data_IF_682544129142
#
_entry.id   IF_682544129142
#
_cell.length_a   1.000
_cell.length_b   1.000
_cell.length_c   1.000
_cell.angle_alpha   90.00
_cell.angle_beta   90.00
_cell.angle_gamma   90.00
#
_symmetry.space_group_name_H-M   'P 1'
#
loop_
_entity.id
_entity.type
_entity.pdbx_description
1 polymer ?
#
# COMPACT_ATOMS: atom_id res chain seq x y z
N UNK A 1 6.41 -12.75 15.30
CA UNK A 1 5.62 -12.36 16.56
C UNK A 1 4.30 -11.63 16.12
N UNK A 2 3.87 -10.37 15.27
CA UNK A 2 2.89 -10.43 15.11
C UNK A 2 1.64 -11.21 15.09
N UNK A 3 1.75 -12.55 14.41
CA UNK A 3 0.83 -13.62 14.04
C UNK A 3 0.48 -14.49 15.46
N UNK A 4 1.14 -14.42 16.20
CA UNK A 4 1.39 -14.77 17.65
C UNK A 4 0.61 -13.79 18.57
N UNK A 5 0.60 -12.45 18.20
CA UNK A 5 -0.75 -11.43 19.03
C UNK A 5 -1.86 -11.90 18.43
N UNK A 6 -1.93 -11.80 17.28
CA UNK A 6 -3.43 -11.84 16.65
C UNK A 6 -3.68 -13.16 17.11
N UNK A 7 -3.31 -14.35 17.00
CA UNK A 7 -3.77 -15.67 16.80
C UNK A 7 -4.54 -15.74 18.69
N UNK A 8 -4.46 -14.55 19.60
CA UNK A 8 -4.95 -14.70 21.14
C UNK A 8 -6.56 -14.64 20.65
N UNK A 9 -7.12 -15.38 21.27
CA UNK A 9 -8.27 -16.22 21.09
C UNK A 9 -9.32 -14.63 21.31
N UNK A 10 -8.76 -13.54 22.36
CA UNK A 10 -9.58 -12.94 23.21
C UNK A 10 -9.63 -11.79 21.85
N UNK A 11 -8.89 -11.51 21.40
CA UNK A 11 -8.90 -11.04 19.55
C UNK A 11 -9.68 -11.15 18.74
N UNK A 12 -10.34 -12.62 18.80
CA UNK A 12 -11.33 -13.02 17.87
C UNK A 12 -11.35 -12.19 16.67
N UNK A 13 -10.17 -11.97 16.05
CA UNK A 13 -10.30 -11.50 14.44
C UNK A 13 -11.18 -12.86 13.74
N UNK A 14 -12.23 -11.98 12.94
CA UNK A 14 -13.37 -12.47 11.85
C UNK A 14 -12.72 -13.05 10.30
N UNK A 15 -12.85 -14.38 10.03
CA UNK A 15 -12.16 -15.07 9.21
C UNK A 15 -12.36 -14.20 7.29
N UNK A 16 -12.55 -13.20 7.55
CA UNK A 16 -12.70 -11.84 6.43
C UNK A 16 -11.66 -11.11 5.87
N UNK A 17 -11.36 -10.95 4.49
CA UNK A 17 -10.31 -10.32 4.33
C UNK A 17 -10.80 -8.67 4.56
N UNK A 18 -9.72 -7.92 4.96
CA UNK A 18 -7.99 -8.50 5.08
C UNK A 18 -8.38 -9.05 6.60
N UNK A 19 -7.73 -10.62 6.25
CA UNK A 19 -7.10 -11.28 7.05
C UNK A 19 -5.51 -11.46 7.58
N UNK A 20 -5.32 -10.85 8.07
CA UNK A 20 -3.97 -10.63 8.74
C UNK A 20 -2.79 -12.44 9.01
N UNK A 21 -4.11 -12.81 9.59
CA UNK A 21 -3.13 -14.32 9.95
C UNK A 21 -3.07 -15.12 8.66
N UNK A 22 -3.94 -15.05 7.66
CA UNK A 22 -2.98 -15.39 6.43
C UNK A 22 -2.07 -14.52 5.69
N UNK A 23 -2.38 -13.26 5.36
CA UNK A 23 -1.91 -12.01 4.99
C UNK A 23 0.27 -12.59 4.98
N UNK A 24 0.07 -12.41 6.36
CA UNK A 24 1.74 -12.23 7.16
C UNK A 24 2.39 -13.75 6.57
N UNK A 25 1.89 -14.57 7.08
CA UNK A 25 2.48 -16.48 6.27
C UNK A 25 2.31 -16.18 4.78
N UNK A 26 1.55 -15.69 3.77
CA UNK A 26 1.54 -15.04 2.44
C UNK A 26 2.54 -14.43 1.98
N UNK A 27 2.84 -13.30 2.83
CA UNK A 27 4.07 -12.62 2.80
C UNK A 27 5.56 -13.12 2.29
N UNK A 28 5.45 -13.79 4.05
CA UNK A 28 6.36 -14.50 4.38
C UNK A 28 7.22 -15.76 3.14
N UNK A 29 6.11 -16.58 2.69
CA UNK A 29 5.92 -17.30 1.58
C UNK A 29 6.34 -16.74 0.38
N UNK A 30 6.18 -15.61 -0.17
CA UNK A 30 6.17 -14.71 -1.36
C UNK A 30 7.46 -14.56 -1.57
N UNK A 31 8.06 -13.75 -0.58
CA UNK A 31 9.50 -13.62 -0.01
C UNK A 31 10.69 -14.65 0.06
N UNK A 32 10.34 -15.87 0.16
CA UNK A 32 10.91 -17.09 0.34
C UNK A 32 11.12 -17.18 -1.07
N UNK A 33 9.71 -17.03 -2.26
CA UNK A 33 10.24 -17.49 -3.53
C UNK A 33 11.00 -16.35 -4.19
N UNK A 34 11.03 -15.21 -3.95
CA UNK A 34 12.10 -14.50 -4.30
C UNK A 34 13.17 -14.47 -3.94
N UNK A 35 13.53 -14.76 -2.39
CA UNK A 35 14.93 -14.91 -2.01
C UNK A 35 15.35 -16.26 -3.04
N UNK A 36 14.72 -17.28 -3.10
CA UNK A 36 15.10 -18.48 -4.15
C UNK A 36 15.08 -18.22 -5.81
N UNK A 37 14.78 -17.17 -5.94
CA UNK A 37 14.81 -16.74 -7.17
C UNK A 37 16.56 -15.88 -7.49
N UNK A 38 16.34 -15.26 -6.51
CA UNK A 38 17.95 -14.27 -6.40
C UNK A 38 18.99 -15.42 -5.70
N UNK A 39 18.82 -16.68 -5.43
CA UNK A 39 20.20 -17.20 -4.51
C UNK A 39 21.06 -17.21 -5.70
N UNK A 40 22.35 -16.93 -5.26
CA UNK A 40 23.75 -16.36 -6.01
C UNK A 40 23.47 -15.02 -6.46
N UNK A 41 22.77 -14.29 -6.65
CA UNK A 41 22.34 -13.21 -7.25
C UNK A 41 21.77 -12.32 -5.83
N UNK A 42 22.11 -12.19 -4.57
CA UNK A 42 21.46 -11.43 -3.59
C UNK A 42 22.63 -9.74 -3.96
N UNK A 43 23.24 -9.53 -4.27
CA UNK A 43 23.66 -8.15 -4.61
C UNK A 43 22.58 -7.45 -5.88
N UNK A 44 21.95 -8.06 -6.85
CA UNK A 44 21.21 -7.61 -7.32
C UNK A 44 19.85 -7.33 -6.95
N UNK A 45 19.57 -7.97 -5.65
CA UNK A 45 18.12 -8.27 -5.27
C UNK A 45 18.44 -7.00 -4.10
N UNK A 46 19.55 -6.70 -3.16
CA UNK A 46 20.03 -6.05 -2.31
C UNK A 46 19.81 -4.51 -2.71
N UNK A 47 20.37 -4.19 -4.37
CA UNK A 47 20.18 -3.01 -4.58
C UNK A 47 19.33 -2.66 -5.12
N UNK A 48 18.35 -3.13 -5.17
CA UNK A 48 16.69 -3.16 -5.89
C UNK A 48 15.89 -1.94 -5.72
N UNK A 49 16.10 -0.50 -5.89
CA UNK A 49 15.22 0.53 -5.05
C UNK A 49 14.25 -0.12 -4.62
N UNK A 50 13.29 -0.67 -4.68
CA UNK A 50 11.74 -1.20 -4.40
C UNK A 50 11.58 -1.85 -3.88
N UNK A 51 12.60 -2.81 -3.27
CA UNK A 51 12.64 -4.51 -2.38
C UNK A 51 13.49 -3.36 -1.45
N UNK A 52 14.49 -2.83 -1.20
CA UNK A 52 15.09 -2.20 -0.07
C UNK A 52 13.43 -1.32 0.66
N UNK A 53 13.12 -0.65 -0.21
CA UNK A 53 11.76 0.69 0.35
C UNK A 53 10.97 -0.61 1.24
N UNK A 54 10.58 -1.45 0.46
CA UNK A 54 9.27 -2.71 0.76
C UNK A 54 9.77 -3.59 2.06
N UNK A 55 11.07 -3.94 1.96
CA UNK A 55 11.58 -4.66 3.52
C UNK A 55 11.76 -3.43 4.86
N UNK A 56 11.94 -2.36 4.51
CA UNK A 56 11.97 -1.22 5.36
C UNK A 56 10.51 -0.80 6.06
N UNK A 57 9.93 -0.70 5.04
CA UNK A 57 8.21 -0.39 5.50
C UNK A 57 7.29 -1.52 6.13
N UNK A 58 7.64 -3.24 6.03
CA UNK A 58 7.56 -4.37 6.05
C UNK A 58 8.04 -3.88 7.73
N UNK A 59 9.05 -3.86 8.14
CA UNK A 59 9.83 -3.89 8.89
C UNK A 59 9.15 -2.76 10.25
N UNK A 60 8.79 -1.67 9.85
CA UNK A 60 8.35 -0.88 10.53
C UNK A 60 6.49 -1.17 10.77
N UNK A 61 5.98 -0.94 9.76
CA UNK A 61 4.49 -2.09 9.87
C UNK A 61 4.25 -2.93 10.85
N UNK A 62 5.55 -3.89 11.18
CA UNK A 62 5.52 -5.18 11.98
C UNK A 62 5.84 -4.35 13.51
N UNK A 63 6.34 -3.70 13.52
CA UNK A 63 7.02 -2.84 14.82
C UNK A 63 5.92 -2.11 15.24
N UNK A 64 5.41 -1.16 14.45
CA UNK A 64 3.80 -0.35 14.89
C UNK A 64 2.81 -1.23 15.10
N UNK A 65 2.42 -2.57 14.48
CA UNK A 65 1.73 -3.53 15.38
C UNK A 65 1.74 -4.04 16.42
N UNK A 66 3.16 -4.06 16.40
CA UNK A 66 3.70 -4.60 17.73
C UNK A 66 3.42 -3.96 18.76
N UNK A 67 3.47 -2.08 18.51
CA UNK A 67 4.02 -1.44 19.61
C UNK A 67 2.14 -1.01 19.86
N UNK A 68 0.99 -1.50 18.64
CA UNK A 68 0.04 -0.90 19.08
C UNK A 68 -0.44 -2.16 20.22
N UNK A 69 -0.02 -3.34 20.17
CA UNK A 69 -0.51 -4.84 21.15
C UNK A 69 -0.15 -4.11 22.35
N UNK A 70 1.00 -3.45 22.37
CA UNK A 70 1.78 -3.35 23.81
C UNK A 70 1.27 -2.27 24.77
N UNK A 71 0.56 -1.00 23.66
CA UNK A 71 0.15 0.04 24.14
C UNK A 71 -1.17 0.07 24.56
N UNK A 72 -2.10 -0.92 24.01
CA UNK A 72 -3.63 -0.92 24.01
C UNK A 72 -4.09 -1.91 25.08
N UNK A 73 -3.13 -2.90 25.28
CA UNK A 73 -3.69 -3.62 26.17
C UNK A 73 -4.74 -4.46 26.03
N UNK A 74 -5.66 -4.50 27.12
CA UNK A 74 -7.11 -4.93 27.26
C UNK A 74 -8.01 -4.52 26.21
N UNK A 75 -7.28 -3.47 25.31
CA UNK A 75 -8.46 -2.50 24.56
C UNK A 75 -8.18 -3.20 23.73
N UNK A 76 -7.22 -3.98 22.85
CA UNK A 76 -7.37 -4.97 21.83
C UNK A 76 -8.13 -5.82 21.84
N UNK A 77 -9.08 -5.99 22.46
CA UNK A 77 -10.16 -7.12 22.91
C UNK A 77 -11.47 -6.59 22.81
N UNK A 78 -11.68 -5.29 23.00
CA UNK A 78 -12.64 -4.59 22.68
C UNK A 78 -12.99 -4.52 21.11
N UNK A 79 -13.82 -5.10 20.28
CA UNK A 79 -14.30 -4.82 18.92
C UNK A 79 -14.31 -3.82 18.31
N UNK A 80 -15.00 -2.88 18.97
CA UNK A 80 -14.97 -1.33 18.62
C UNK A 80 -14.55 -0.41 18.94
N UNK A 81 -12.83 -0.93 20.12
CA UNK A 81 -11.98 0.25 20.08
C UNK A 81 -11.39 0.72 19.12
N UNK A 82 -10.96 2.18 19.40
CA UNK A 82 -9.71 2.56 18.12
C UNK A 82 -8.21 1.72 18.26
N UNK A 83 -7.96 1.73 19.06
CA UNK A 83 -6.90 0.25 19.22
C UNK A 83 -6.79 -0.54 18.27
N UNK A 84 -8.50 -1.35 18.14
CA UNK A 84 -9.02 -2.28 17.22
C UNK A 84 -9.05 -1.86 15.59
N UNK A 85 -9.75 -1.07 15.69
CA UNK A 85 -10.09 -0.36 14.48
C UNK A 85 -8.56 0.14 13.67
N UNK A 86 -7.26 0.30 14.54
CA UNK A 86 -6.22 0.85 13.92
C UNK A 86 -5.61 -0.66 13.73
N UNK A 87 -5.77 -1.85 13.97
CA UNK A 87 -5.64 -2.99 13.48
C UNK A 87 -6.41 -3.79 12.19
N UNK A 88 -6.96 -3.26 12.18
CA UNK A 88 -7.89 -3.46 10.69
C UNK A 88 -7.32 -2.70 9.75
N UNK A 89 -7.17 -1.10 10.28
CA UNK A 89 -6.17 -0.60 9.31
C UNK A 89 -4.79 -0.76 8.70
N UNK A 90 -4.10 -1.21 10.03
CA UNK A 90 -3.16 -1.88 9.47
C UNK A 90 -2.88 -3.48 8.87
N UNK A 91 -4.16 -4.21 8.88
CA UNK A 91 -4.88 -5.43 8.53
C UNK A 91 -5.17 -5.13 6.59
N UNK A 92 -5.42 -3.88 6.61
CA UNK A 92 -5.48 -3.52 4.94
C UNK A 92 -4.31 -3.15 4.20
N UNK A 93 -3.52 -2.31 5.18
CA UNK A 93 -2.18 -1.70 4.46
C UNK A 93 -1.25 -3.15 4.35
N UNK A 94 -1.13 -4.30 5.26
CA UNK A 94 -0.50 -5.49 4.97
C UNK A 94 -0.93 -6.24 3.80
N UNK A 95 -2.27 -5.51 3.31
CA UNK A 95 -2.99 -6.26 2.33
C UNK A 95 -2.30 -5.59 1.00
N UNK A 96 -2.71 -4.31 0.87
CA UNK A 96 -1.98 -3.80 -0.21
C UNK A 96 -0.51 -3.77 -0.38
N UNK A 97 0.20 -4.12 0.66
CA UNK A 97 1.87 -4.09 0.48
C UNK A 97 1.73 -5.77 0.10
N UNK A 98 1.54 -6.61 0.16
CA UNK A 98 1.17 -8.02 -0.35
C UNK A 98 0.80 -8.17 -1.68
N UNK A 99 -0.50 -7.31 -2.17
CA UNK A 99 -0.55 -7.47 -3.18
C UNK A 99 -0.02 -6.39 -4.57
N UNK A 100 0.79 -5.52 -4.06
CA UNK A 100 1.65 -4.13 -4.34
C UNK A 100 3.46 -5.81 -5.08
N UNK A 101 3.38 -6.30 -3.62
CA UNK A 101 4.21 -6.75 -3.72
C UNK A 101 4.81 -8.59 -4.68
N UNK A 102 3.04 -8.98 -4.70
CA UNK A 102 2.98 -9.78 -6.25
C UNK A 102 3.05 -9.59 -7.09
N UNK A 103 2.64 -7.85 -7.41
CA UNK A 103 2.56 -7.37 -8.84
C UNK A 103 4.01 -7.07 -9.20
N UNK A 104 4.86 -7.12 -8.08
CA UNK A 104 6.42 -6.11 -8.54
C UNK A 104 7.28 -7.57 -9.06
N UNK A 105 6.66 -8.32 -8.06
CA UNK A 105 7.62 -9.69 -7.97
C UNK A 105 6.78 -10.56 -8.66
N UNK A 106 6.35 -11.02 -9.60
CA UNK A 106 5.19 -11.84 -9.80
C UNK A 106 5.87 -13.09 -10.16
N UNK A 107 5.83 -14.00 -9.80
CA UNK A 107 6.52 -15.70 -8.99
C UNK A 107 8.15 -15.40 -8.80
N UNK A 108 8.37 -14.22 -8.10
CA UNK A 108 9.65 -14.12 -7.26
C UNK A 108 10.67 -13.52 -8.09
N UNK A 109 10.54 -12.63 -8.95
CA UNK A 109 11.05 -12.35 -10.26
C UNK A 109 10.28 -11.12 -10.73
N UNK A 110 11.32 -9.94 -10.44
CA UNK A 110 11.32 -8.09 -10.59
C UNK A 110 10.59 -8.44 -11.99
N UNK A 111 9.48 -7.64 -12.23
CA UNK A 111 9.20 -7.20 -13.09
C UNK A 111 8.38 -5.72 -13.24
N UNK A 112 8.88 -4.64 -12.00
CA UNK A 112 8.85 -3.61 -11.68
C UNK A 112 9.07 -2.20 -12.80
N UNK A 113 9.96 -2.60 -13.53
CA UNK A 113 10.48 -1.90 -14.95
C UNK A 113 9.09 -1.88 -16.24
N UNK A 114 8.95 -3.36 -16.22
CA UNK A 114 8.12 -4.10 -17.00
C UNK A 114 6.29 -3.76 -16.97
N UNK A 115 5.78 -3.23 -15.78
CA UNK A 115 4.75 -2.90 -15.04
C UNK A 115 4.02 -2.31 -16.21
N UNK A 116 3.00 -2.56 -16.05
CA UNK A 116 1.93 -2.06 -17.25
C UNK A 116 0.70 -1.52 -16.94
N UNK A 117 0.58 -0.10 -16.39
CA UNK A 117 -0.19 0.85 -16.07
C UNK A 117 -1.56 0.62 -17.11
N UNK A 118 -3.08 0.32 -16.78
CA UNK A 118 -4.30 0.04 -17.42
C UNK A 118 -4.90 1.30 -18.46
N UNK A 119 -4.27 2.69 -17.76
CA UNK A 119 -4.89 3.65 -18.89
C UNK A 119 -4.09 4.10 -19.22
N UNK A 120 -4.29 4.51 -21.04
CA UNK A 120 -3.23 4.37 -21.31
C UNK A 120 -2.46 6.20 -21.45
N UNK A 121 -3.22 7.11 -20.81
CA UNK A 121 -3.00 8.61 -20.47
C UNK A 121 -2.39 8.57 -19.32
N UNK A 122 -2.78 7.52 -18.71
CA UNK A 122 -1.58 7.54 -17.02
C UNK A 122 -0.48 6.74 -17.49
N UNK A 123 -0.61 6.17 -18.06
CA UNK A 123 0.66 5.12 -18.40
C UNK A 123 2.04 6.37 -19.47
N UNK A 124 1.71 7.28 -20.10
CA UNK A 124 2.15 7.91 -20.53
C UNK A 124 2.45 9.16 -19.83
N UNK A 125 1.72 9.65 -19.23
CA UNK A 125 2.32 10.38 -17.79
C UNK A 125 3.65 9.64 -17.09
N UNK A 126 3.26 8.63 -16.50
CA UNK A 126 4.62 8.02 -16.04
C UNK A 126 5.71 7.92 -16.43
N UNK A 127 5.73 7.18 -17.66
CA UNK A 127 6.71 7.09 -18.49
C UNK A 127 7.58 8.70 -18.72
N UNK A 128 6.61 9.70 -19.42
CA UNK A 128 7.13 11.01 -19.55
C UNK A 128 7.88 11.59 -18.28
N UNK A 129 7.69 11.49 -17.07
CA UNK A 129 8.06 11.61 -15.35
C UNK A 129 8.79 11.12 -14.99
N UNK A 130 8.69 9.74 -15.00
CA UNK A 130 9.72 8.75 -14.11
C UNK A 130 10.27 7.69 -15.09
N UNK A 131 9.84 7.61 -15.99
CA UNK A 131 10.58 6.65 -17.17
C UNK A 131 9.97 4.79 -16.99
N UNK A 132 11.00 4.23 -16.69
CA UNK A 132 10.84 2.87 -15.81
C UNK A 132 11.12 2.55 -14.09
N UNK A 133 10.96 3.87 -13.50
CA UNK A 133 11.01 4.00 -12.21
C UNK A 133 9.72 3.59 -11.85
N UNK A 134 9.99 1.73 -10.92
CA UNK A 134 9.21 1.24 -10.45
C UNK A 134 7.94 1.81 -8.77
N UNK A 135 9.08 3.11 -8.28
CA UNK A 135 8.52 3.69 -6.88
C UNK A 135 9.16 5.04 -7.32
N UNK A 136 8.61 5.68 -6.41
CA UNK A 136 8.89 7.12 -6.88
C UNK A 136 8.59 8.12 -5.15
N UNK A 137 9.37 9.07 -4.46
CA UNK A 137 9.24 9.75 -3.29
C UNK A 137 8.01 10.63 -3.78
N UNK A 138 6.83 10.16 -3.01
CA UNK A 138 5.87 11.06 -3.11
C UNK A 138 5.85 12.82 -3.16
N UNK A 139 6.95 13.60 -2.55
CA UNK A 139 7.50 14.93 -3.22
C UNK A 139 7.50 15.27 -4.68
N UNK A 140 8.45 13.97 -4.82
CA UNK A 140 8.79 14.10 -6.76
C UNK A 140 7.27 13.61 -7.57
N UNK A 141 6.46 12.90 -6.84
CA UNK A 141 5.23 12.28 -7.59
C UNK A 141 4.49 13.60 -7.28
N UNK A 142 4.37 14.21 -6.30
CA UNK A 142 3.43 15.69 -6.43
C UNK A 142 3.91 16.84 -7.00
N UNK A 143 4.98 16.70 -7.12
CA UNK A 143 5.59 18.01 -7.91
C UNK A 143 4.93 17.75 -9.71
N UNK A 144 5.03 15.95 -10.07
CA UNK A 144 5.24 15.91 -11.37
C UNK A 144 3.79 16.22 -12.21
N UNK A 145 2.99 15.25 -11.02
CA UNK A 145 1.65 15.39 -10.95
C UNK A 145 0.68 16.34 -11.02
N UNK A 146 1.26 17.71 -10.09
CA UNK A 146 0.92 18.82 -10.40
C UNK A 146 1.29 19.79 -11.87
N UNK A 147 2.02 19.37 -12.41
CA UNK A 147 2.10 19.71 -13.89
C UNK A 147 1.31 19.34 -14.44
N UNK A 148 0.35 18.24 -14.59
CA UNK A 148 -0.87 17.86 -15.70
C UNK A 148 -1.94 18.13 -15.11
N UNK A 149 -2.04 18.02 -13.67
CA UNK A 149 -3.43 18.20 -12.73
C UNK A 149 -3.35 18.83 -11.47
N UNK A 150 -3.59 20.21 -11.55
CA UNK A 150 -2.63 20.98 -10.60
C UNK A 150 -3.82 21.22 -9.03
N UNK A 151 -2.59 20.75 -8.32
CA UNK A 151 -3.40 19.94 -6.97
C UNK A 151 -3.16 21.18 -5.68
N UNK A 152 -4.20 21.80 -5.40
CA UNK A 152 -4.15 23.07 -4.33
C UNK A 152 -2.97 22.52 -3.33
N UNK A 153 -2.33 24.04 -2.54
CA UNK A 153 -1.77 23.48 -1.58
C UNK A 153 -2.20 23.27 -0.20
N UNK A 154 -1.79 22.20 0.74
CA UNK A 154 -1.77 21.89 2.28
C UNK A 154 -2.86 21.01 2.28
N UNK A 155 -4.18 21.17 2.66
CA UNK A 155 -4.96 20.01 2.70
C UNK A 155 -5.04 18.92 1.87
N UNK A 156 -5.26 19.49 0.79
CA UNK A 156 -5.65 18.47 -0.52
C UNK A 156 -4.16 17.45 -0.73
N UNK A 157 -3.40 18.48 -0.63
CA UNK A 157 -1.84 17.53 -0.81
C UNK A 157 -2.37 15.90 -0.24
N UNK A 158 -2.11 16.49 1.45
CA UNK A 158 -2.44 15.32 2.75
C UNK A 158 -2.97 14.18 2.09
N UNK A 159 -4.37 14.67 1.43
CA UNK A 159 -5.98 13.58 1.44
C UNK A 159 -5.56 13.06 0.17
N UNK A 160 -4.74 13.68 -0.76
CA UNK A 160 -4.32 12.75 -1.85
C UNK A 160 -3.58 11.75 -1.43
N UNK A 161 -2.38 12.34 -0.65
CA UNK A 161 -1.39 11.15 -0.45
C UNK A 161 -2.23 10.11 0.02
N UNK A 162 -2.86 10.19 1.06
CA UNK A 162 -3.67 9.15 2.06
C UNK A 162 -4.21 8.65 1.08
N UNK A 163 -4.92 8.89 0.01
CA UNK A 163 -5.78 8.05 -1.08
C UNK A 163 -4.58 7.20 -1.77
N UNK A 164 -3.77 7.71 -2.53
CA UNK A 164 -3.10 6.76 -3.10
C UNK A 164 -1.74 6.08 -2.63
N UNK A 165 -0.98 6.44 -1.38
CA UNK A 165 0.06 5.61 -0.80
C UNK A 165 -0.76 4.83 0.24
N UNK A 166 -0.77 4.05 -0.64
CA UNK A 166 -1.94 2.36 0.38
C UNK A 166 -1.02 1.79 1.28
N UNK A 167 0.53 1.65 1.03
CA UNK A 167 1.51 1.40 2.10
C UNK A 167 1.97 2.13 2.82
N UNK A 168 1.55 3.20 2.78
CA UNK A 168 1.75 4.28 3.83
C UNK A 168 3.01 4.66 4.07
N UNK A 169 4.46 4.84 3.45
CA UNK A 169 5.44 4.66 3.65
C UNK A 169 6.12 5.75 2.72
N UNK A 170 5.57 7.13 2.35
CA UNK A 170 5.88 8.05 1.84
C UNK A 170 5.98 8.14 0.33
N UNK A 171 6.06 6.54 -0.27
CA UNK A 171 6.10 6.88 -1.62
C UNK A 171 4.99 6.07 -2.39
N UNK A 172 5.18 6.32 -3.89
CA UNK A 172 4.18 5.76 -4.63
C UNK A 172 5.01 5.48 -5.73
N UNK A 173 4.04 3.91 -5.36
CA UNK A 173 4.78 3.05 -6.55
C UNK A 173 3.95 2.98 -7.87
N UNK A 174 4.56 2.63 -9.00
CA UNK A 174 4.05 2.43 -10.35
C UNK A 174 2.62 1.22 -10.23
N UNK A 175 2.05 0.75 -9.33
CA UNK A 175 1.23 -0.45 -8.85
C UNK A 175 0.09 0.13 -7.96
N UNK A 176 0.47 1.49 -7.26
CA UNK A 176 -0.73 1.91 -6.57
C UNK A 176 -1.14 3.00 -7.19
N UNK A 177 -0.10 4.04 -8.31
CA UNK A 177 -0.93 4.40 -9.07
C UNK A 177 -1.65 4.24 -10.48
N UNK A 178 -1.37 2.91 -10.83
CA UNK A 178 -2.54 2.08 -11.67
C UNK A 178 -3.87 1.94 -11.22
N UNK A 179 -3.55 1.74 -9.51
CA UNK A 179 -4.91 1.34 -9.09
C UNK A 179 -5.69 3.07 -8.75
N UNK A 180 -5.12 3.73 -8.44
CA UNK A 180 -5.64 5.25 -8.16
C UNK A 180 -6.40 5.72 -9.13
N UNK A 181 -5.65 5.74 -10.75
CA UNK A 181 -6.15 6.38 -11.90
C UNK A 181 -7.00 5.21 -12.74
N UNK A 182 -7.53 4.02 -12.15
CA UNK A 182 -8.58 3.19 -12.54
C UNK A 182 -9.59 3.71 -11.77
N UNK A 183 -9.68 3.93 -10.31
CA UNK A 183 -10.27 4.23 -9.29
C UNK A 183 -10.80 5.26 -10.08
N UNK A 184 -10.03 6.65 -10.50
CA UNK A 184 -10.74 8.34 -10.10
C UNK A 184 -10.83 8.64 -11.94
N UNK A 185 -10.67 7.39 -12.61
CA UNK A 185 -10.73 7.48 -14.06
C UNK A 185 -12.08 8.39 -14.60
N UNK A 186 -12.24 8.97 -15.79
CA UNK A 186 -10.87 9.24 -16.57
C UNK A 186 -9.96 10.13 -16.31
N UNK A 187 -8.68 9.73 -16.82
CA UNK A 187 -7.18 10.77 -16.28
C UNK A 187 -7.77 12.25 -16.71
N UNK A 188 -8.27 12.52 -17.82
CA UNK A 188 -8.31 14.16 -18.30
C UNK A 188 -9.26 14.78 -16.85
N UNK A 189 -9.88 14.34 -15.44
CA UNK A 189 -10.74 14.70 -14.85
C UNK A 189 -10.08 14.26 -13.68
N UNK A 190 -8.78 13.59 -13.74
CA UNK A 190 -8.34 12.82 -12.58
C UNK A 190 -8.63 13.20 -10.96
N UNK A 191 -8.60 14.44 -10.52
CA UNK A 191 -8.41 14.98 -9.72
C UNK A 191 -9.83 15.25 -9.38
N UNK A 192 -10.50 16.10 -10.07
CA UNK A 192 -11.55 16.37 -9.92
C UNK A 192 -12.52 15.40 -9.46
N UNK A 193 -12.68 14.00 -10.74
CA UNK A 193 -13.45 12.91 -9.81
C UNK A 193 -12.90 12.69 -8.55
N UNK A 194 -11.50 12.24 -8.08
CA UNK A 194 -11.47 12.37 -6.63
C UNK A 194 -11.78 12.70 -5.96
N UNK A 195 -11.64 14.40 -5.94
CA UNK A 195 -12.29 15.22 -5.03
C UNK A 195 -14.13 15.13 -4.64
N UNK A 196 -15.14 14.59 -6.28
CA UNK A 196 -16.27 14.20 -6.30
C UNK A 196 -16.59 12.81 -5.37
N UNK A 197 -15.63 11.97 -5.34
CA UNK A 197 -16.52 10.23 -4.99
C UNK A 197 -15.43 10.11 -3.97
N UNK A 198 -14.50 10.77 -3.34
CA UNK A 198 -13.23 10.24 -2.02
C UNK A 198 -13.34 11.67 -1.38
N UNK A 199 -13.46 13.06 -1.25
CA UNK A 199 -13.66 14.26 -0.72
C UNK A 199 -14.37 14.58 -0.52
N UNK A 200 -15.39 14.49 -1.00
CA UNK A 200 -16.92 15.14 -0.54
C UNK A 200 -18.09 14.49 -0.47
N UNK A 201 -17.84 13.36 -1.18
CA UNK A 201 -19.02 12.21 -0.98
C UNK A 201 -19.17 11.82 0.01
N UNK A 202 -20.56 11.69 0.75
CA UNK A 202 -20.86 11.47 2.01
C UNK A 202 -20.93 9.86 2.32
N UNK A 203 -21.09 8.78 1.19
CA UNK A 203 -21.06 7.75 1.23
C UNK A 203 -19.82 7.20 1.34
N UNK A 204 -18.52 7.88 0.74
CA UNK A 204 -16.94 7.36 0.63
C UNK A 204 -16.52 7.05 2.19
N UNK A 205 -16.27 5.65 2.12
CA UNK A 205 -15.40 5.13 3.32
C UNK A 205 -14.16 5.02 3.26
N UNK A 206 -13.38 5.67 3.33
CA UNK A 206 -11.45 5.32 3.29
C UNK A 206 -11.03 4.28 4.66
N UNK A 207 -10.62 3.25 4.33
CA UNK A 207 -9.81 2.31 4.95
C UNK A 207 -11.00 1.33 6.15
N UNK A 208 -12.23 1.20 5.06
CA UNK A 208 -12.91 0.05 5.43
C UNK A 208 -13.04 -1.45 4.57
N UNK A 209 -12.89 -2.30 5.57
CA UNK A 209 -13.74 -3.70 5.35
C UNK A 209 -14.94 -4.04 4.77
N UNK A 210 -14.56 -5.48 4.08
CA UNK A 210 -16.61 -5.92 3.99
C UNK A 210 -17.13 -5.60 5.43
N UNK A 211 -16.41 -6.14 6.67
CA UNK A 211 -17.34 -6.50 7.80
C UNK A 211 -17.73 -5.23 8.15
N UNK A 212 -17.40 -3.82 7.90
CA UNK A 212 -17.52 -2.76 8.68
C UNK A 212 -18.64 -2.17 7.49
#
# INVERSE_FOLDING_TARGET
>A
QVVRLCQNPKVALKNSPPYILDLLPDTYQHLRTILSRYEGKMEILGENEYFRIFMENLSNKTKQTMSLFKEAKERMYEENSQPRRNLTKLSLIFSHMLAELKAIFPNGLFQGDNFRITKADAAEFWRRSFGDKTIVPWRTFRQALHEFHPISLGLEAMALKSTIDLTCNDYISVFEFDIFTRLFQPWSSLLRNWNCLAVTHPGYMAFLTYDE
#
